data_IF_930219942970
#
_entry.id   IF_930219942970
#
_cell.length_a   1.000
_cell.length_b   1.000
_cell.length_c   1.000
_cell.angle_alpha   90.00
_cell.angle_beta   90.00
_cell.angle_gamma   90.00
#
_symmetry.space_group_name_H-M   'P 1'
#
loop_
_entity.id
_entity.type
_entity.pdbx_description
1 polymer ?
#
# COMPACT_ATOMS: atom_id res chain seq x y z
N UNK A 1 -7.61 8.94 -4.69
CA UNK A 1 -6.89 8.78 -3.04
C UNK A 1 -5.14 8.98 -2.98
N UNK A 2 -5.16 10.01 -1.95
CA UNK A 2 -3.66 10.08 -1.10
C UNK A 2 -3.14 9.08 -0.55
N UNK A 3 -2.17 8.52 0.15
CA UNK A 3 -1.73 7.63 0.92
C UNK A 3 -2.59 7.68 2.10
N UNK A 4 -3.00 8.88 2.78
CA UNK A 4 -3.43 8.79 4.31
C UNK A 4 -4.89 8.06 4.25
N UNK A 5 -5.36 8.76 2.97
CA UNK A 5 -6.89 7.43 2.66
C UNK A 5 -6.73 6.27 2.60
N UNK A 6 -5.68 5.62 1.70
CA UNK A 6 -5.52 4.36 1.82
C UNK A 6 -5.22 3.48 3.00
N UNK A 7 -4.34 3.81 4.04
CA UNK A 7 -4.15 3.89 4.99
C UNK A 7 -5.02 3.43 5.94
N UNK A 8 -6.28 4.91 6.37
CA UNK A 8 -7.39 4.63 6.54
C UNK A 8 -8.23 3.65 6.68
N UNK A 9 -8.64 3.45 4.98
CA UNK A 9 -9.11 2.10 4.70
C UNK A 9 -8.57 1.13 5.49
N UNK A 10 -7.24 0.66 4.78
CA UNK A 10 -6.72 -0.61 5.75
C UNK A 10 -6.87 -1.01 7.20
N UNK A 11 -7.32 0.61 8.04
CA UNK A 11 -7.48 0.24 9.19
C UNK A 11 -8.55 -0.49 9.66
N UNK A 12 -9.84 0.00 8.31
CA UNK A 12 -11.14 -1.05 8.42
C UNK A 12 -11.30 -2.10 8.38
N UNK A 13 -9.76 -2.19 7.78
CA UNK A 13 -9.82 -4.20 7.24
C UNK A 13 -8.50 -4.84 7.44
N UNK A 14 -8.76 -4.96 8.63
CA UNK A 14 -7.26 -5.34 9.48
C UNK A 14 -6.54 -6.38 9.08
N UNK A 15 -7.24 -7.40 8.60
CA UNK A 15 -7.18 -8.74 7.94
C UNK A 15 -7.11 -8.30 6.38
N UNK A 16 -6.94 -7.50 5.60
CA UNK A 16 -7.08 -7.36 4.25
C UNK A 16 -5.84 -6.63 3.66
N UNK A 17 -5.35 -6.86 2.66
CA UNK A 17 -4.83 -6.13 1.24
C UNK A 17 -5.54 -5.35 0.44
N UNK A 18 -4.99 -4.57 -0.32
CA UNK A 18 -5.33 -3.77 -1.46
C UNK A 18 -4.45 -4.09 -2.33
N UNK A 19 -5.19 -4.24 -3.71
CA UNK A 19 -4.47 -3.83 -4.89
C UNK A 19 -4.53 -2.59 -5.21
N UNK A 20 -3.36 -2.16 -5.50
CA UNK A 20 -3.47 -0.51 -5.79
C UNK A 20 -2.91 0.32 -7.40
N UNK A 21 -4.36 0.87 -8.03
CA UNK A 21 -3.34 1.26 -8.83
C UNK A 21 -2.45 2.57 -8.71
N UNK A 22 -1.09 2.59 -8.86
CA UNK A 22 -0.10 3.76 -8.45
C UNK A 22 0.08 4.44 -9.55
N UNK A 23 -0.32 6.29 -9.34
CA UNK A 23 0.15 7.30 -10.44
C UNK A 23 1.50 8.03 -9.61
N UNK A 24 2.30 8.20 -10.16
CA UNK A 24 3.02 8.97 -10.20
C UNK A 24 3.11 10.15 -11.45
N UNK A 25 2.83 11.26 -11.92
CA UNK A 25 2.96 12.16 -12.93
C UNK A 25 2.02 11.18 -13.93
N UNK A 26 2.63 11.06 -15.56
CA UNK A 26 2.29 10.57 -16.15
C UNK A 26 2.11 8.42 -16.20
N UNK A 27 3.13 8.42 -14.93
CA UNK A 27 3.51 6.60 -14.85
C UNK A 27 2.22 6.09 -14.19
N UNK A 28 1.97 4.98 -13.91
CA UNK A 28 1.34 4.10 -13.96
C UNK A 28 1.84 3.08 -13.28
N UNK A 29 1.27 1.93 -12.74
CA UNK A 29 1.81 0.55 -12.02
C UNK A 29 1.02 0.25 -11.09
N UNK A 30 0.94 -1.35 -10.74
CA UNK A 30 0.05 -1.91 -9.96
C UNK A 30 0.63 -2.48 -8.55
N UNK A 31 0.40 -2.48 -7.70
CA UNK A 31 0.80 -2.73 -6.53
C UNK A 31 0.14 -3.24 -5.64
N UNK A 32 1.00 -3.49 -4.40
CA UNK A 32 -0.04 -4.27 -2.77
C UNK A 32 0.13 -3.62 -2.05
N UNK A 33 -0.55 -3.22 -0.96
CA UNK A 33 -0.62 -2.80 0.35
C UNK A 33 -1.40 -3.32 1.35
N UNK A 34 -0.62 -4.79 2.43
CA UNK A 34 -1.24 -4.47 3.34
C UNK A 34 -1.11 -3.92 4.72
N UNK A 35 -1.81 -4.00 6.20
CA UNK A 35 -1.61 -3.86 7.04
C UNK A 35 -1.17 -5.24 8.10
N UNK A 36 -0.68 -5.29 8.60
CA UNK A 36 -0.17 -6.22 9.67
C UNK A 36 0.61 -6.04 11.24
N UNK A 37 -0.39 -5.70 12.15
CA UNK A 37 -0.25 -5.13 13.48
C UNK A 37 0.20 -3.45 13.37
N UNK A 38 1.22 -3.28 13.67
CA UNK A 38 1.13 -1.56 13.51
C UNK A 38 2.06 -1.41 12.32
N UNK A 39 2.23 -2.23 11.33
CA UNK A 39 3.23 -2.23 10.15
C UNK A 39 2.42 -2.10 8.92
N UNK A 40 2.79 -1.59 8.06
CA UNK A 40 2.25 -1.40 6.40
C UNK A 40 3.45 -2.06 6.02
N UNK A 41 2.92 -3.05 4.85
CA UNK A 41 3.85 -3.81 3.72
C UNK A 41 3.59 -3.59 2.20
N UNK A 42 4.13 -2.85 1.53
CA UNK A 42 4.17 -2.43 0.51
C UNK A 42 4.91 -3.10 -0.74
N UNK A 43 4.35 -3.68 -1.88
CA UNK A 43 4.83 -4.72 -2.78
C UNK A 43 4.76 -4.43 -4.31
N UNK A 44 5.78 -4.65 -4.91
CA UNK A 44 4.91 -4.30 -6.43
C UNK A 44 4.00 -5.58 -6.81
N UNK A 45 3.59 -5.65 -7.65
CA UNK A 45 2.60 -6.84 -7.64
C UNK A 45 2.86 -7.80 -8.85
N UNK A 46 4.12 -7.60 -8.96
CA UNK A 46 5.20 -8.96 -9.88
C UNK A 46 6.14 -9.45 -9.06
N UNK A 47 6.31 -8.69 -7.66
CA UNK A 47 7.46 -9.25 -7.01
C UNK A 47 6.37 -10.70 -5.74
N UNK A 48 7.09 -11.55 -5.52
CA UNK A 48 6.87 -12.51 -4.44
C UNK A 48 6.27 -12.21 -2.85
N UNK A 49 5.41 -11.90 -2.52
CA UNK A 49 4.56 -11.43 -1.35
C UNK A 49 5.58 -12.04 0.12
N UNK A 50 6.59 -11.31 0.67
CA UNK A 50 7.20 -11.68 1.89
C UNK A 50 7.06 -10.84 2.65
N UNK A 51 6.66 -11.33 3.77
CA UNK A 51 6.28 -10.07 5.38
C UNK A 51 7.47 -9.96 5.55
N UNK A 52 8.69 -9.38 5.17
CA UNK A 52 10.01 -9.21 5.23
C UNK A 52 10.14 -7.69 6.27
N UNK A 53 11.56 -7.36 6.68
CA UNK A 53 12.16 -6.31 6.80
C UNK A 53 12.43 -5.41 5.21
N UNK A 54 12.21 -6.19 4.32
CA UNK A 54 12.43 -4.84 3.14
C UNK A 54 11.37 -4.29 2.57
N UNK A 55 10.03 -4.61 2.87
CA UNK A 55 8.82 -4.47 2.52
C UNK A 55 8.13 -3.55 3.81
N UNK A 56 8.61 -3.38 4.58
CA UNK A 56 7.71 -2.91 5.88
C UNK A 56 8.24 -1.55 6.56
N UNK A 57 6.81 -0.84 6.21
CA UNK A 57 7.02 0.45 7.03
C UNK A 57 5.99 0.58 8.03
N UNK A 58 6.69 1.40 8.93
CA UNK A 58 6.23 2.51 9.77
C UNK A 58 4.55 3.35 9.28
N UNK A 59 3.89 3.98 10.09
CA UNK A 59 2.70 4.87 9.35
C UNK A 59 3.46 6.04 8.82
N UNK A 60 4.81 6.44 9.32
CA UNK A 60 5.40 7.75 9.08
C UNK A 60 6.52 7.45 7.67
N UNK A 61 6.58 6.31 7.92
CA UNK A 61 7.85 5.65 6.81
C UNK A 61 6.75 5.46 5.09
N UNK A 62 5.64 5.01 5.60
CA UNK A 62 4.80 4.40 3.96
C UNK A 62 4.21 6.32 3.55
N UNK A 63 3.89 7.04 4.75
CA UNK A 63 3.32 8.23 4.18
C UNK A 63 3.45 9.10 3.27
N UNK A 64 5.35 9.06 4.11
CA UNK A 64 6.59 10.09 3.38
C UNK A 64 6.87 9.65 1.97
N UNK A 65 7.27 7.58 1.84
CA UNK A 65 7.71 7.40 0.64
C UNK A 65 6.43 7.61 -0.36
N UNK A 66 5.17 8.23 -0.61
CA UNK A 66 4.01 7.90 -0.96
C UNK A 66 3.38 9.04 -1.21
N UNK A 67 3.89 10.07 -0.43
CA UNK A 67 3.39 11.67 -0.49
C UNK A 67 3.15 12.63 -2.06
N UNK A 68 3.32 11.95 -2.76
CA UNK A 68 3.52 12.42 -4.47
C UNK A 68 2.83 11.41 -5.34
N UNK A 69 2.53 10.44 -4.99
CA UNK A 69 1.65 9.77 -5.25
C UNK A 69 0.06 9.93 -5.54
N UNK A 70 -0.23 9.48 -6.14
CA UNK A 70 -2.07 9.20 -5.98
C UNK A 70 -2.68 7.82 -6.52
N UNK A 71 -3.27 6.89 -5.47
CA UNK A 71 -4.01 5.37 -5.48
C UNK A 71 -5.14 5.28 -6.03
N UNK A 72 -5.71 4.35 -6.79
CA UNK A 72 -7.25 3.79 -6.99
C UNK A 72 -6.70 2.23 -6.33
N UNK A 73 -7.20 2.26 -5.30
CA UNK A 73 -8.04 0.78 -5.14
C UNK A 73 -9.02 0.15 -6.14
N UNK A 74 -8.05 -0.93 -6.68
CA UNK A 74 -8.71 -2.13 -7.82
C UNK A 74 -9.19 -3.12 -7.07
N UNK A 75 -8.68 -3.62 -6.18
CA UNK A 75 -9.58 -5.19 -5.41
C UNK A 75 -8.92 -4.94 -3.85
N UNK A 76 -10.02 -5.84 -2.90
CA UNK A 76 -9.44 -6.04 -1.85
C UNK A 76 -9.37 -7.35 -1.88
N UNK A 77 -7.50 -7.92 -1.29
CA UNK A 77 -7.18 -9.32 -1.38
C UNK A 77 -7.25 -9.63 0.14
N UNK A 78 -8.06 -11.07 0.08
CA UNK A 78 -7.87 -12.05 1.59
C UNK A 78 -6.64 -12.56 1.99
#
# INVERSE_FOLDING_TARGET
MKINEIIDELENYPNKGFQLTKRKGMLTSTWLIYKKGDFYYYFDINEKIEFIKKYKYSKEEILNELEHSSFMIEEIID
#
